data_IF_543282138951
#
_entry.id   IF_543282138951
#
_cell.length_a   1.000
_cell.length_b   1.000
_cell.length_c   1.000
_cell.angle_alpha   90.00
_cell.angle_beta   90.00
_cell.angle_gamma   90.00
#
_symmetry.space_group_name_H-M   'P 1'
#
loop_
_entity.id
_entity.type
_entity.pdbx_description
1 polymer ?
#
# COMPACT_ATOMS: atom_id res chain seq x y z
N UNK A 1 -35.88 -53.01 -2.24
CA UNK A 1 -34.99 -51.60 -2.18
C UNK A 1 -33.65 -52.86 -2.24
N UNK A 2 -32.52 -52.63 -3.68
CA UNK A 2 -31.67 -53.65 -3.36
C UNK A 2 -29.90 -52.56 -3.41
N UNK A 3 -30.19 -51.41 -3.10
CA UNK A 3 -29.36 -50.37 -3.19
C UNK A 3 -28.31 -50.33 -1.97
N UNK A 4 -28.95 -50.62 -0.67
CA UNK A 4 -28.30 -50.34 0.28
C UNK A 4 -27.31 -51.40 0.60
N UNK A 5 -27.04 -52.43 0.37
CA UNK A 5 -25.75 -53.47 0.29
C UNK A 5 -24.22 -53.04 -0.41
N UNK A 6 -24.56 -52.28 -1.38
CA UNK A 6 -23.38 -51.68 -2.20
C UNK A 6 -22.13 -50.18 -2.05
N UNK A 7 -23.14 -49.91 -1.01
CA UNK A 7 -22.74 -48.81 -0.39
C UNK A 7 -21.02 -48.42 0.24
N UNK A 8 -20.19 -48.24 0.33
CA UNK A 8 -18.87 -48.46 1.41
C UNK A 8 -19.58 -47.48 2.74
N UNK A 9 -19.07 -48.05 3.90
CA UNK A 9 -18.77 -47.16 4.84
C UNK A 9 -17.95 -45.89 4.62
N UNK A 10 -18.45 -45.01 4.77
CA UNK A 10 -17.53 -43.68 4.91
C UNK A 10 -16.32 -43.88 6.46
N UNK A 11 -15.10 -44.09 6.13
CA UNK A 11 -14.39 -44.29 7.67
C UNK A 11 -14.08 -42.61 7.62
N UNK A 12 -13.49 -42.32 8.74
CA UNK A 12 -12.69 -40.63 9.11
C UNK A 12 -11.66 -40.93 8.50
N UNK A 13 -10.82 -41.85 7.86
CA UNK A 13 -9.53 -41.54 6.83
C UNK A 13 -10.17 -40.74 5.45
N UNK A 14 -11.08 -40.62 5.10
CA UNK A 14 -11.71 -40.47 3.98
C UNK A 14 -12.14 -38.34 4.17
N UNK A 15 -12.35 -37.94 5.59
CA UNK A 15 -12.01 -37.10 5.86
C UNK A 15 -9.97 -36.55 6.58
N UNK A 16 -9.59 -37.26 6.20
CA UNK A 16 -8.09 -36.86 7.05
C UNK A 16 -7.87 -36.32 5.76
N UNK A 17 -6.96 -34.71 5.75
CA UNK A 17 -6.33 -34.18 5.21
C UNK A 17 -4.89 -34.85 5.13
N UNK A 18 -4.12 -35.16 4.43
CA UNK A 18 -2.81 -35.58 4.36
C UNK A 18 -1.68 -34.52 4.24
N UNK A 19 -1.83 -33.68 4.00
CA UNK A 19 -1.03 -32.23 4.67
C UNK A 19 -0.59 -32.21 5.78
N UNK A 20 0.89 -32.71 5.59
CA UNK A 20 1.34 -32.11 6.70
C UNK A 20 2.54 -30.97 6.08
N UNK A 21 1.86 -29.86 7.12
CA UNK A 21 2.47 -28.43 6.68
C UNK A 21 1.80 -27.24 7.67
N UNK A 22 2.44 -26.35 8.72
CA UNK A 22 2.31 -26.15 9.38
C UNK A 22 2.41 -24.77 9.09
N UNK A 23 2.73 -24.65 7.71
CA UNK A 23 3.06 -23.40 6.40
C UNK A 23 1.58 -22.71 6.09
N UNK A 24 1.61 -21.14 6.57
CA UNK A 24 0.63 -20.51 5.81
C UNK A 24 0.62 -20.36 4.68
N UNK A 25 -0.47 -20.14 4.06
CA UNK A 25 -0.92 -20.12 2.43
C UNK A 25 -0.45 -18.74 2.09
N UNK A 26 0.97 -18.89 1.42
CA UNK A 26 1.70 -17.49 0.59
C UNK A 26 1.87 -17.94 -0.73
N UNK A 27 1.26 -16.53 -0.88
CA UNK A 27 1.34 -16.22 -2.83
C UNK A 27 1.86 -14.84 -2.91
N UNK A 28 2.80 -15.39 -3.85
CA UNK A 28 3.50 -14.03 -5.03
C UNK A 28 2.99 -12.92 -5.45
N UNK A 29 3.00 -11.89 -5.12
CA UNK A 29 1.83 -10.91 -6.48
C UNK A 29 3.44 -10.32 -7.33
N UNK A 30 3.29 -10.41 -8.28
CA UNK A 30 4.50 -9.61 -9.14
C UNK A 30 3.32 -8.58 -10.08
N UNK A 31 3.75 -7.34 -10.17
CA UNK A 31 3.35 -6.24 -10.76
C UNK A 31 3.97 -5.34 -11.17
N UNK A 32 3.81 -4.48 -12.02
CA UNK A 32 4.89 -3.39 -12.86
C UNK A 32 4.18 -1.99 -12.24
N UNK A 33 4.85 -0.83 -12.27
CA UNK A 33 4.47 0.58 -12.24
C UNK A 33 3.01 1.00 -13.15
N UNK A 34 3.56 0.69 -13.97
CA UNK A 34 1.91 1.13 -14.96
C UNK A 34 0.55 0.75 -14.19
N UNK A 35 0.70 -0.80 -14.03
CA UNK A 35 -0.51 -1.50 -13.47
C UNK A 35 -1.00 -0.72 -11.70
N UNK A 36 0.45 -0.79 -11.54
CA UNK A 36 0.07 -0.06 -9.63
C UNK A 36 -0.49 1.57 -9.69
N UNK A 37 -0.05 2.04 -10.82
CA UNK A 37 -0.21 3.46 -10.99
C UNK A 37 -1.67 3.79 -11.32
N UNK A 38 -2.50 2.41 -12.34
CA UNK A 38 -4.21 2.02 -12.17
C UNK A 38 -4.61 2.09 -10.90
N UNK A 39 -4.02 0.97 -9.95
CA UNK A 39 -4.68 0.62 -9.14
C UNK A 39 -4.75 2.05 -8.15
N UNK A 40 -3.71 2.89 -8.03
CA UNK A 40 -3.38 4.01 -7.23
C UNK A 40 -4.90 4.71 -7.58
N UNK A 41 -4.89 5.56 -8.74
CA UNK A 41 -5.37 6.19 -8.86
C UNK A 41 -7.31 5.88 -9.01
N UNK A 42 -7.49 4.42 -9.27
CA UNK A 42 -8.70 4.29 -8.86
C UNK A 42 -9.17 4.12 -7.76
N UNK A 43 -8.46 3.71 -6.87
CA UNK A 43 -8.53 4.14 -5.44
C UNK A 43 -9.03 5.56 -4.73
N UNK A 44 -8.00 6.53 -5.46
CA UNK A 44 -8.16 8.01 -5.09
C UNK A 44 -9.42 8.40 -5.37
N UNK A 45 -10.06 8.09 -6.45
CA UNK A 45 -11.44 8.03 -6.84
C UNK A 45 -11.94 7.75 -5.88
N UNK A 46 -12.26 6.99 -5.48
CA UNK A 46 -13.79 5.57 -4.95
C UNK A 46 -13.51 6.82 -3.38
N UNK A 47 -12.06 7.29 -2.83
CA UNK A 47 -12.79 8.11 -1.66
C UNK A 47 -12.30 9.76 -2.22
N UNK A 48 -13.22 10.77 -2.51
CA UNK A 48 -13.07 12.00 -2.80
C UNK A 48 -12.41 12.58 -1.20
N UNK A 49 -11.13 12.39 -1.66
CA UNK A 49 -11.04 14.17 -0.53
C UNK A 49 -10.99 15.21 -0.61
N UNK A 50 -11.43 16.09 0.62
CA UNK A 50 -12.24 17.79 0.29
C UNK A 50 -10.72 18.22 -0.73
N UNK A 51 -9.89 17.91 -0.86
CA UNK A 51 -8.48 18.52 -1.34
C UNK A 51 -7.97 17.13 -2.40
N UNK A 52 -7.93 17.81 -3.72
CA UNK A 52 -7.25 16.89 -4.67
C UNK A 52 -6.18 16.50 -4.77
N UNK A 53 -5.86 15.39 -4.78
CA UNK A 53 -4.75 14.80 -5.01
C UNK A 53 -3.90 13.86 -5.90
N UNK A 54 -2.76 13.69 -6.20
CA UNK A 54 -2.58 12.56 -6.68
C UNK A 54 -1.16 11.43 -6.65
N UNK A 55 -1.06 10.18 -6.63
CA UNK A 55 -0.30 9.89 -6.48
C UNK A 55 0.79 8.98 -7.49
N UNK A 56 1.85 8.96 -8.07
CA UNK A 56 2.33 8.62 -9.32
C UNK A 56 3.20 7.78 -9.18
N UNK A 57 3.90 6.88 -9.48
CA UNK A 57 5.12 5.91 -9.51
C UNK A 57 5.71 6.31 -10.97
N UNK A 58 6.99 7.02 -10.96
CA UNK A 58 7.66 7.78 -11.78
C UNK A 58 9.30 6.50 -12.78
N UNK A 59 9.92 7.38 -12.90
CA UNK A 59 11.58 6.60 -13.55
C UNK A 59 11.74 5.89 -12.20
N UNK A 60 12.23 6.92 -11.08
CA UNK A 60 12.99 6.58 -9.78
C UNK A 60 11.92 6.66 -8.82
N UNK A 61 11.10 7.38 -8.79
CA UNK A 61 10.74 7.94 -7.11
C UNK A 61 9.35 7.90 -7.50
N UNK A 62 8.62 8.21 -6.15
CA UNK A 62 6.62 8.14 -5.65
C UNK A 62 6.54 9.93 -6.39
N UNK A 63 5.79 10.43 -7.15
CA UNK A 63 5.45 11.93 -7.23
C UNK A 63 3.83 11.71 -6.38
N UNK A 64 4.26 12.56 -5.10
CA UNK A 64 2.34 13.13 -4.88
C UNK A 64 2.62 14.70 -5.44
N UNK A 65 1.13 14.61 -5.82
CA UNK A 65 0.60 16.14 -6.56
C UNK A 65 -0.45 16.53 -5.73
N UNK A 66 -0.77 17.93 -5.26
CA UNK A 66 -1.98 18.34 -4.90
C UNK A 66 -2.04 19.78 -5.31
N UNK A 67 -3.10 20.77 -5.05
CA UNK A 67 -2.89 22.32 -4.89
C UNK A 67 -3.87 22.65 -3.42
N UNK A 68 -3.05 23.58 -2.81
CA UNK A 68 -3.77 24.37 -1.98
C UNK A 68 -4.62 25.68 -2.43
N UNK A 69 -5.24 26.62 -1.23
CA UNK A 69 -5.53 27.93 -0.99
C UNK A 69 -5.00 28.28 -0.41
N UNK A 70 -4.29 29.49 -0.41
CA UNK A 70 -3.29 30.53 0.29
C UNK A 70 -4.13 31.85 -0.31
N UNK A 71 -4.29 32.55 0.50
CA UNK A 71 -4.43 33.95 0.49
C UNK A 71 -5.37 34.54 -0.75
N UNK A 72 -6.58 33.43 -1.00
CA UNK A 72 -7.17 32.70 -2.22
C UNK A 72 -6.97 32.81 -3.66
N UNK A 73 -5.31 32.48 -3.27
CA UNK A 73 -4.45 31.93 -4.82
C UNK A 73 -4.27 30.21 -4.39
N UNK A 74 -4.66 29.39 -5.84
CA UNK A 74 -4.38 28.34 -6.07
C UNK A 74 -2.76 28.24 -5.62
N UNK A 75 -2.43 27.57 -4.58
CA UNK A 75 -0.43 27.11 -5.21
C UNK A 75 -0.25 25.30 -5.26
N UNK A 76 0.43 25.08 -6.30
CA UNK A 76 0.56 23.80 -6.65
C UNK A 76 1.72 23.22 -5.56
N UNK A 77 1.35 21.94 -4.98
CA UNK A 77 2.25 21.06 -4.40
C UNK A 77 2.60 19.79 -5.35
N UNK A 78 4.10 20.21 -4.80
CA UNK A 78 4.87 18.82 -5.79
C UNK A 78 5.28 18.38 -4.15
N UNK A 79 5.51 16.69 -4.23
CA UNK A 79 6.32 15.97 -3.20
C UNK A 79 7.30 15.16 -4.03
N UNK A 80 8.10 14.82 -3.87
CA UNK A 80 8.91 13.48 -4.42
C UNK A 80 9.59 12.46 -3.54
N UNK A 81 9.25 11.27 -3.12
CA UNK A 81 9.59 10.41 -2.39
C UNK A 81 10.77 9.31 -3.01
N UNK A 82 11.77 8.73 -2.63
CA UNK A 82 12.76 7.73 -2.61
C UNK A 82 11.72 6.46 -1.80
N UNK A 83 11.31 5.68 -2.20
CA UNK A 83 10.77 4.20 -1.92
C UNK A 83 11.87 3.55 -1.36
N UNK A 84 11.74 2.76 0.17
CA UNK A 84 12.51 2.12 0.07
C UNK A 84 12.08 0.82 1.25
N UNK A 85 11.90 -0.24 0.74
CA UNK A 85 11.10 -1.83 1.93
C UNK A 85 11.78 -2.05 3.06
N UNK A 86 11.15 -1.80 4.14
CA UNK A 86 11.29 -2.39 5.28
C UNK A 86 11.81 -3.49 5.56
N UNK A 87 12.46 -4.42 6.49
CA UNK A 87 12.60 -5.49 7.00
C UNK A 87 11.40 -6.19 7.12
N UNK A 88 10.11 -5.51 7.53
CA UNK A 88 8.87 -6.37 7.88
C UNK A 88 8.06 -6.00 7.12
N UNK A 89 8.57 -5.67 5.87
CA UNK A 89 7.89 -5.57 3.96
C UNK A 89 6.92 -4.11 4.27
N UNK A 90 6.89 -3.41 5.27
CA UNK A 90 6.37 -2.22 4.71
C UNK A 90 7.07 -0.82 4.08
N UNK A 91 6.31 -0.01 3.46
CA UNK A 91 6.90 0.41 2.54
C UNK A 91 7.62 2.12 3.35
N UNK A 92 8.36 2.60 3.47
CA UNK A 92 9.07 3.84 3.76
C UNK A 92 9.28 4.61 3.05
N UNK A 93 8.66 5.84 2.49
CA UNK A 93 9.12 6.71 1.60
C UNK A 93 9.29 8.15 2.50
N UNK A 94 10.69 8.24 1.75
CA UNK A 94 11.58 9.37 2.40
C UNK A 94 12.18 10.54 1.23
N UNK A 95 11.53 12.33 1.77
CA UNK A 95 11.34 13.08 1.11
C UNK A 95 12.54 13.47 0.38
N UNK A 96 12.64 12.97 -0.89
CA UNK A 96 13.67 14.28 -1.31
C UNK A 96 13.53 15.28 -1.96
N UNK A 97 12.45 15.61 -2.66
CA UNK A 97 12.36 16.88 -2.69
C UNK A 97 11.09 17.47 -2.96
N UNK A 98 10.62 18.52 -2.21
CA UNK A 98 9.46 19.34 -2.33
C UNK A 98 9.41 20.23 -2.67
N UNK A 99 8.08 20.87 -3.81
CA UNK A 99 7.93 22.02 -3.90
C UNK A 99 6.58 22.84 -3.99
N UNK A 100 6.72 23.92 -3.30
CA UNK A 100 5.22 24.55 -3.12
C UNK A 100 5.07 26.07 -3.33
N UNK A 101 4.87 26.12 -4.77
CA UNK A 101 5.10 27.59 -6.25
C UNK A 101 6.50 27.74 -5.80
N UNK A 102 6.85 28.95 -5.01
CA UNK A 102 8.24 29.47 -5.23
C UNK A 102 8.34 30.00 -3.84
N UNK A 103 8.06 29.36 -3.15
CA UNK A 103 8.22 29.29 -1.17
C UNK A 103 9.08 28.12 -1.03
N UNK A 104 10.41 28.40 -0.40
CA UNK A 104 11.38 27.52 -0.11
C UNK A 104 10.69 27.10 1.66
N UNK A 105 9.95 26.06 1.90
CA UNK A 105 9.73 25.50 3.32
C UNK A 105 10.20 24.67 3.53
N UNK A 106 11.03 24.36 5.03
CA UNK A 106 11.75 23.41 5.86
C UNK A 106 10.30 22.25 5.70
N UNK A 107 11.14 20.88 5.05
CA UNK A 107 10.20 19.49 4.86
C UNK A 107 9.15 19.30 5.81
N UNK A 108 9.92 19.34 7.17
CA UNK A 108 9.01 18.91 8.88
C UNK A 108 8.08 19.69 8.62
N UNK A 109 7.75 20.83 7.96
CA UNK A 109 6.60 22.02 7.91
C UNK A 109 5.46 21.22 6.95
N UNK A 110 6.23 21.33 6.15
CA UNK A 110 5.57 20.49 4.26
C UNK A 110 4.53 19.19 4.72
N UNK A 111 5.26 18.11 5.83
CA UNK A 111 4.61 17.00 6.15
C UNK A 111 3.71 17.48 7.18
N UNK A 112 3.89 18.27 8.22
CA UNK A 112 2.60 18.57 9.00
C UNK A 112 1.42 19.17 8.47
N UNK A 113 1.92 20.30 7.38
CA UNK A 113 0.73 20.65 6.63
C UNK A 113 -0.21 19.42 5.67
N UNK A 114 0.34 18.70 5.21
CA UNK A 114 0.07 17.47 4.23
C UNK A 114 -1.04 17.16 5.17
N UNK A 115 -0.78 16.38 6.43
CA UNK A 115 -1.49 15.81 7.31
C UNK A 115 -2.83 16.54 7.71
N UNK A 116 -2.58 17.67 7.85
CA UNK A 116 -3.49 18.70 8.08
C UNK A 116 -5.09 18.76 7.59
N UNK A 117 -4.34 18.67 6.18
CA UNK A 117 -5.68 18.99 4.76
C UNK A 117 -5.97 17.57 3.90
N UNK A 118 -5.92 16.65 3.95
CA UNK A 118 -5.60 15.39 3.64
C UNK A 118 -6.00 14.78 4.79
N UNK A 119 -7.41 14.14 4.63
CA UNK A 119 -7.10 12.79 4.95
C UNK A 119 -6.83 11.37 4.86
N UNK A 120 -5.73 11.28 5.52
CA UNK A 120 -4.43 9.75 4.96
C UNK A 120 -5.83 8.83 5.62
N UNK A 121 -5.77 7.46 5.11
CA UNK A 121 -6.05 5.97 5.49
C UNK A 121 -5.12 5.60 6.57
N UNK A 122 -5.72 5.27 7.70
CA UNK A 122 -4.73 4.85 8.74
C UNK A 122 -3.11 4.13 8.83
N UNK A 123 -3.52 3.29 7.56
CA UNK A 123 -2.61 2.45 7.34
C UNK A 123 -0.96 3.57 6.49
N UNK A 124 -1.03 4.87 6.62
CA UNK A 124 -0.48 5.65 6.22
C UNK A 124 0.50 6.94 7.68
N UNK A 125 1.34 6.14 8.01
CA UNK A 125 1.98 6.74 9.18
C UNK A 125 2.92 8.15 8.90
N UNK A 126 2.68 9.37 9.04
CA UNK A 126 4.00 10.40 8.62
C UNK A 126 4.55 10.92 9.54
N UNK A 127 6.30 10.71 9.79
CA UNK A 127 7.07 11.39 10.62
C UNK A 127 7.62 12.25 10.07
N UNK A 128 7.21 13.63 10.56
CA UNK A 128 7.74 14.75 10.09
C UNK A 128 9.05 15.37 10.05
N UNK A 129 9.24 14.91 12.05
CA UNK A 129 10.61 15.19 12.00
C UNK A 129 11.93 14.33 11.51
N UNK A 130 11.73 13.17 10.54
CA UNK A 130 12.56 12.38 10.43
C UNK A 130 11.99 12.18 8.25
N UNK A 131 11.09 13.46 8.12
CA UNK A 131 11.03 13.95 6.96
C UNK A 131 10.75 11.95 5.74
N UNK A 132 9.48 11.28 6.62
CA UNK A 132 9.22 10.23 5.85
C UNK A 132 8.08 10.02 6.28
N UNK A 133 6.90 9.20 5.08
CA UNK A 133 6.04 8.66 5.26
C UNK A 133 6.38 6.84 5.29
N UNK A 134 5.56 6.52 6.22
CA UNK A 134 5.34 4.83 6.26
C UNK A 134 4.05 4.79 5.70
N UNK A 135 4.34 3.73 4.76
CA UNK A 135 2.98 3.02 3.92
C UNK A 135 3.15 1.63 5.07
N UNK A 136 2.16 1.64 5.82
CA UNK A 136 1.97 0.12 6.73
C UNK A 136 1.15 -1.11 5.92
N UNK A 137 1.90 -1.00 5.10
CA UNK A 137 0.72 -2.31 3.77
C UNK A 137 0.70 -3.57 4.67
N UNK A 138 1.29 -3.89 6.10
CA UNK A 138 1.21 -5.41 6.83
C UNK A 138 -0.06 -4.89 7.46
N UNK A 139 -0.19 -4.09 7.81
CA UNK A 139 -1.52 -3.05 8.70
C UNK A 139 -2.84 -3.07 8.21
N UNK A 140 -2.85 -3.19 6.83
CA UNK A 140 -4.18 -3.37 5.77
C UNK A 140 -5.14 -4.52 6.14
N UNK A 141 -6.27 -4.29 6.74
CA UNK A 141 -7.44 -4.76 6.61
C UNK A 141 -7.76 -5.23 5.63
N UNK A 142 -7.58 -6.83 5.04
CA UNK A 142 -8.89 -7.27 4.14
C UNK A 142 -9.76 -8.19 4.20
N UNK A 143 -10.29 -8.54 5.50
CA UNK A 143 -11.04 -9.24 6.29
C UNK A 143 -11.18 -8.84 7.87
N UNK A 144 -12.72 -9.31 8.07
CA UNK A 144 -12.90 -9.09 9.53
C UNK A 144 -11.75 -9.97 11.02
N UNK A 145 -11.34 -11.01 10.14
CA UNK A 145 -10.68 -11.56 11.49
C UNK A 145 -8.82 -11.13 10.71
N UNK A 146 -8.78 -10.25 10.11
CA UNK A 146 -7.09 -9.94 9.90
C UNK A 146 -6.15 -11.01 9.68
N UNK A 147 -6.86 -11.96 8.92
CA UNK A 147 -6.40 -13.50 8.32
C UNK A 147 -5.51 -13.16 7.25
N UNK A 148 -5.65 -11.88 6.60
CA UNK A 148 -4.74 -11.91 5.35
C UNK A 148 -4.00 -10.70 5.57
N UNK A 149 -2.96 -10.96 5.44
CA UNK A 149 -2.31 -9.18 5.21
C UNK A 149 -0.81 -9.02 4.18
N UNK A 150 -0.44 -8.19 3.60
CA UNK A 150 0.00 -7.84 2.68
C UNK A 150 1.81 -7.84 3.01
N UNK A 151 2.75 -7.73 2.54
CA UNK A 151 4.07 -7.18 2.62
C UNK A 151 5.14 -7.30 1.37
N UNK A 152 5.45 -6.24 0.94
CA UNK A 152 6.41 -5.57 0.09
C UNK A 152 7.63 -6.71 0.41
N UNK A 153 7.90 -7.52 -0.87
CA UNK A 153 9.15 -7.58 -1.06
C UNK A 153 10.14 -7.46 -1.64
N UNK A 154 9.75 -6.51 -3.12
CA UNK A 154 10.63 -5.46 -4.19
C UNK A 154 9.25 -4.62 -4.19
N UNK A 155 10.70 -3.23 -4.37
CA UNK A 155 9.60 -2.58 -4.43
C UNK A 155 10.79 -1.25 -5.40
N UNK A 156 10.92 -1.82 -6.69
CA UNK A 156 12.13 -1.24 -7.34
C UNK A 156 11.60 -0.59 -8.41
N UNK A 157 11.55 0.60 -8.58
CA UNK A 157 10.70 1.37 -9.69
C UNK A 157 11.88 1.82 -10.60
N UNK A 158 13.42 1.82 -11.12
CA UNK A 158 13.88 1.72 -12.16
C UNK A 158 14.00 0.65 -13.07
N UNK A 159 13.73 -0.66 -12.09
CA UNK A 159 13.67 -2.36 -13.03
C UNK A 159 12.16 -2.50 -13.19
N UNK A 160 11.84 -1.52 -13.00
CA UNK A 160 9.83 -1.50 -12.96
C UNK A 160 9.31 -2.93 -12.43
N UNK A 161 9.81 -3.21 -11.37
CA UNK A 161 9.44 -4.56 -10.83
C UNK A 161 9.39 -4.49 -9.09
N UNK A 162 7.71 -4.90 -8.93
CA UNK A 162 6.84 -4.27 -7.80
C UNK A 162 6.89 -6.37 -7.35
N UNK A 163 7.15 -6.37 -6.46
CA UNK A 163 6.63 -7.72 -5.09
C UNK A 163 6.17 -7.85 -4.24
N UNK A 164 4.99 -8.38 -4.08
CA UNK A 164 4.38 -8.59 -2.41
C UNK A 164 4.24 -9.57 -2.52
N UNK A 165 4.23 -10.07 -1.14
CA UNK A 165 3.56 -11.61 -0.36
C UNK A 165 2.43 -11.42 0.16
N UNK A 166 1.18 -12.04 0.10
CA UNK A 166 0.08 -12.44 0.63
C UNK A 166 -0.12 -13.45 1.12
N UNK A 167 -0.25 -13.15 2.49
CA UNK A 167 -0.33 -14.34 3.64
C UNK A 167 -1.08 -14.57 4.19
N UNK A 168 -1.93 -15.86 4.17
CA UNK A 168 -3.28 -16.15 4.57
C UNK A 168 -3.00 -17.05 6.06
N UNK A 169 -3.16 -16.64 7.26
CA UNK A 169 -3.09 -17.06 8.64
C UNK A 169 -4.55 -18.08 9.04
#
# INVERSE_FOLDING_TARGET
MMFQRYLPEVTDEHFMQHSKGTDEATFTIQTNKQRLNQLIASRIKEEPAEMPYMVELLEDHVQFRSAISVLGQRVPITINFLPEVLENGDLLLRVETFTLGLLNLPVEQVLQLITSWIDLADWIITYPADRVVEVKVTSIKLDENESIYFKFTTFDLEEDLIELEMVIQ
#
